data_IF_229174228047
#
_entry.id   IF_229174228047
#
_cell.length_a   1.000
_cell.length_b   1.000
_cell.length_c   1.000
_cell.angle_alpha   90.00
_cell.angle_beta   90.00
_cell.angle_gamma   90.00
#
_symmetry.space_group_name_H-M   'P 1'
#
loop_
_entity.id
_entity.type
_entity.pdbx_description
1 polymer ?
#
# COMPACT_ATOMS: atom_id res chain seq x y z
N UNK A 1 11.47 -9.54 -23.26
CA UNK A 1 10.61 -8.45 -23.42
C UNK A 1 10.03 -7.62 -22.16
N UNK A 2 10.44 -7.76 -20.88
CA UNK A 2 10.16 -6.80 -19.76
C UNK A 2 11.11 -6.15 -19.67
N UNK A 3 12.43 -6.54 -19.76
CA UNK A 3 13.67 -5.08 -19.61
C UNK A 3 13.55 -4.31 -21.39
N UNK A 4 12.84 -4.23 -22.16
CA UNK A 4 12.62 -3.59 -23.28
C UNK A 4 12.68 -2.07 -22.39
N UNK A 5 11.86 -1.76 -21.53
CA UNK A 5 11.62 -0.82 -20.84
C UNK A 5 12.91 0.27 -20.61
N UNK A 6 14.45 -0.61 -20.57
CA UNK A 6 14.87 -0.18 -20.03
C UNK A 6 16.05 0.75 -21.46
N UNK A 7 15.30 0.57 -22.49
CA UNK A 7 15.84 1.00 -24.07
C UNK A 7 15.55 2.84 -23.74
N UNK A 8 14.85 3.11 -22.87
CA UNK A 8 14.57 4.48 -22.37
C UNK A 8 15.47 4.96 -21.68
N UNK A 9 15.87 5.98 -21.98
CA UNK A 9 16.65 6.71 -20.88
C UNK A 9 16.33 7.06 -19.73
N UNK A 10 14.80 7.63 -19.66
CA UNK A 10 14.53 8.32 -18.44
C UNK A 10 14.45 6.90 -17.53
N UNK A 11 13.92 5.80 -18.35
CA UNK A 11 12.91 5.08 -17.33
C UNK A 11 14.91 4.51 -16.47
N UNK A 12 15.62 4.19 -17.05
CA UNK A 12 17.18 3.58 -16.54
C UNK A 12 17.32 4.73 -15.14
N UNK A 13 17.05 5.42 -15.28
CA UNK A 13 16.95 6.65 -13.73
C UNK A 13 15.72 6.25 -13.12
N UNK A 14 14.96 6.49 -13.87
CA UNK A 14 13.38 6.55 -13.03
C UNK A 14 12.85 5.10 -11.84
N UNK A 15 13.13 3.67 -12.73
CA UNK A 15 13.16 2.54 -12.16
C UNK A 15 14.37 2.35 -10.83
N UNK A 16 15.42 2.64 -10.67
CA UNK A 16 16.47 2.54 -9.42
C UNK A 16 16.19 3.41 -8.44
N UNK A 17 15.46 4.81 -9.05
CA UNK A 17 14.74 5.53 -7.93
C UNK A 17 13.48 5.34 -7.27
N UNK A 18 12.97 4.36 -8.19
CA UNK A 18 11.64 3.84 -7.38
C UNK A 18 11.90 2.45 -6.59
N UNK A 19 12.80 2.06 -7.36
CA UNK A 19 13.20 0.94 -6.09
C UNK A 19 13.81 1.63 -4.54
N UNK A 20 14.74 2.31 -4.93
CA UNK A 20 15.47 2.78 -3.25
C UNK A 20 14.56 3.57 -2.32
N UNK A 21 13.41 4.35 -3.25
CA UNK A 21 12.27 5.22 -2.30
C UNK A 21 11.40 4.13 -2.02
N UNK A 22 11.10 3.12 -2.72
CA UNK A 22 10.06 2.02 -1.93
C UNK A 22 10.65 1.32 -1.02
N UNK A 23 12.08 0.87 -0.71
CA UNK A 23 12.85 -0.03 0.20
C UNK A 23 12.76 1.24 1.68
N UNK A 24 13.45 2.43 0.78
CA UNK A 24 13.39 3.73 1.97
C UNK A 24 12.20 3.28 3.04
N UNK A 25 10.69 3.30 1.81
CA UNK A 25 9.61 3.52 2.95
C UNK A 25 9.30 1.89 3.67
N UNK A 26 9.57 1.21 3.12
CA UNK A 26 9.27 0.15 4.16
C UNK A 26 10.16 -0.11 5.18
N UNK A 27 11.41 0.15 4.83
CA UNK A 27 12.41 0.15 6.17
C UNK A 27 12.53 1.10 6.85
N UNK A 28 11.51 2.81 7.12
CA UNK A 28 11.17 3.71 7.95
C UNK A 28 9.67 3.06 8.59
N UNK A 29 8.84 2.67 7.57
CA UNK A 29 7.48 2.27 8.49
C UNK A 29 7.48 1.26 9.53
N UNK A 30 8.27 0.41 8.94
CA UNK A 30 8.65 -0.91 10.30
C UNK A 30 9.53 -0.30 11.41
N UNK A 31 10.44 0.43 11.22
CA UNK A 31 11.30 0.97 11.85
C UNK A 31 10.60 2.04 13.00
N UNK A 32 9.86 3.14 12.26
CA UNK A 32 9.40 3.48 13.38
C UNK A 32 8.36 3.51 13.51
N UNK A 33 7.69 2.08 13.09
CA UNK A 33 6.50 1.84 14.29
C UNK A 33 6.94 0.56 15.27
N UNK A 34 8.28 -0.10 15.14
CA UNK A 34 8.62 -0.41 16.10
C UNK A 34 9.07 0.39 17.02
N UNK A 35 9.93 1.56 16.59
CA UNK A 35 10.12 2.36 17.93
C UNK A 35 8.91 2.64 18.25
N UNK A 36 7.84 3.52 18.04
CA UNK A 36 6.80 4.01 18.65
C UNK A 36 6.29 2.69 19.89
N UNK A 37 6.16 1.77 18.98
CA UNK A 37 5.10 0.57 20.04
C UNK A 37 6.50 0.02 21.23
N UNK A 38 7.69 0.42 21.24
CA UNK A 38 8.69 -0.28 22.18
C UNK A 38 8.95 0.63 23.08
N UNK A 39 8.69 2.67 23.00
CA UNK A 39 8.84 3.73 23.39
C UNK A 39 7.75 3.85 24.37
N UNK A 40 6.46 4.10 23.91
CA UNK A 40 5.13 4.50 24.57
C UNK A 40 4.81 3.00 25.15
N UNK A 41 4.91 2.01 24.94
CA UNK A 41 4.22 1.10 24.90
C UNK A 41 2.39 0.66 24.65
N UNK A 42 2.23 1.81 23.67
CA UNK A 42 1.23 2.05 23.54
C UNK A 42 0.21 1.56 21.94
N UNK A 43 -0.68 0.48 22.26
CA UNK A 43 -1.37 0.38 21.27
C UNK A 43 -1.90 1.61 20.08
N UNK A 44 -2.32 2.38 20.97
CA UNK A 44 -3.05 3.61 19.94
C UNK A 44 -2.10 4.55 20.02
N UNK A 45 -0.95 4.73 20.17
CA UNK A 45 0.37 5.39 19.56
C UNK A 45 0.80 4.60 18.17
N UNK A 46 0.48 3.51 18.41
CA UNK A 46 1.17 2.86 16.68
C UNK A 46 0.48 3.39 15.73
N UNK A 47 -0.61 2.95 16.04
CA UNK A 47 -1.86 2.73 15.00
C UNK A 47 -2.48 4.08 14.71
N UNK A 48 -2.36 5.49 15.51
CA UNK A 48 -2.09 6.45 15.31
C UNK A 48 -1.16 6.94 13.98
N UNK A 49 0.13 6.27 14.56
CA UNK A 49 1.31 6.22 13.39
C UNK A 49 1.30 6.27 12.15
N UNK A 50 0.63 4.70 12.21
CA UNK A 50 0.16 3.86 10.59
C UNK A 50 -1.22 4.88 10.10
N UNK A 51 -1.93 5.07 11.25
CA UNK A 51 -2.98 6.04 10.34
C UNK A 51 -2.68 7.15 9.77
N UNK A 52 -2.04 8.08 10.19
CA UNK A 52 -1.34 9.27 9.74
C UNK A 52 -0.35 9.14 8.18
N UNK A 53 -0.09 8.03 8.46
CA UNK A 53 0.92 7.73 7.02
C UNK A 53 -0.26 8.41 5.52
N UNK A 54 -1.76 7.74 5.78
CA UNK A 54 -2.28 7.40 4.90
C UNK A 54 -3.15 9.41 4.61
N UNK A 55 -2.81 10.23 5.46
CA UNK A 55 -3.45 11.59 5.17
C UNK A 55 -3.07 12.17 4.00
N UNK A 56 -2.38 12.18 2.92
CA UNK A 56 -1.89 12.42 2.04
C UNK A 56 -3.27 12.00 0.70
N UNK A 57 -4.04 10.98 1.12
CA UNK A 57 -5.23 10.30 0.24
C UNK A 57 -6.24 11.44 0.16
N UNK A 58 -6.52 12.32 1.39
CA UNK A 58 -7.49 13.55 1.10
C UNK A 58 -6.99 14.66 0.43
N UNK A 59 -5.89 14.64 -0.07
CA UNK A 59 -5.03 15.66 -0.59
C UNK A 59 -5.02 15.43 -2.27
N UNK A 60 -5.20 14.26 -2.72
CA UNK A 60 -5.10 13.38 -3.76
C UNK A 60 -5.44 14.70 -5.22
N UNK A 61 -6.54 15.21 -4.82
CA UNK A 61 -7.03 15.85 -6.05
C UNK A 61 -6.33 17.06 -6.12
N UNK A 62 -5.69 17.59 -4.88
CA UNK A 62 -4.65 18.52 -5.41
C UNK A 62 -3.10 18.61 -5.86
N UNK A 63 -2.95 17.22 -5.29
CA UNK A 63 -1.79 16.55 -6.04
C UNK A 63 -1.90 16.60 -7.56
N UNK A 64 -3.07 15.99 -8.26
CA UNK A 64 -3.41 15.84 -9.22
C UNK A 64 -3.52 17.63 -10.33
N UNK A 65 -3.84 18.47 -9.62
CA UNK A 65 -3.86 20.03 -10.28
C UNK A 65 -2.77 20.15 -10.31
N UNK A 66 -1.89 19.97 -9.75
CA UNK A 66 -0.03 20.31 -9.09
C UNK A 66 0.44 19.76 -10.10
N UNK A 67 0.10 18.41 -10.12
CA UNK A 67 0.83 17.36 -11.46
C UNK A 67 0.90 18.09 -12.49
N UNK A 68 -0.41 18.24 -12.76
CA UNK A 68 -0.83 18.66 -14.27
C UNK A 68 0.11 20.25 -14.48
N UNK A 69 0.15 21.07 -14.11
CA UNK A 69 0.83 22.45 -13.72
C UNK A 69 2.24 22.31 -13.84
N UNK A 70 2.79 21.36 -12.95
CA UNK A 70 4.36 21.42 -12.53
C UNK A 70 5.17 20.02 -13.94
N UNK A 71 4.01 18.87 -14.37
CA UNK A 71 4.57 18.22 -14.58
C UNK A 71 4.59 16.88 -13.25
N UNK A 72 4.74 15.34 -13.87
CA UNK A 72 4.71 14.34 -13.23
C UNK A 72 6.46 14.23 -12.47
N UNK A 73 7.37 14.56 -13.38
CA UNK A 73 8.91 14.40 -12.95
C UNK A 73 8.82 15.43 -12.15
N UNK A 74 8.46 16.43 -12.13
CA UNK A 74 8.86 17.77 -11.23
C UNK A 74 8.49 17.41 -9.73
N UNK A 75 6.97 16.96 -9.71
CA UNK A 75 6.07 17.18 -8.50
C UNK A 75 7.15 15.43 -7.80
N UNK A 76 7.79 14.59 -8.73
CA UNK A 76 7.95 13.48 -7.82
C UNK A 76 9.46 13.58 -7.42
N UNK A 77 10.21 14.62 -7.99
CA UNK A 77 11.21 15.21 -7.38
C UNK A 77 11.68 15.77 -6.26
N UNK A 78 10.20 17.00 -6.36
CA UNK A 78 9.57 17.82 -5.07
C UNK A 78 9.54 16.39 -3.43
N UNK A 79 8.54 15.36 -4.19
CA UNK A 79 7.88 14.53 -3.14
C UNK A 79 9.22 13.82 -2.17
N UNK A 80 10.14 13.63 -3.55
CA UNK A 80 11.34 12.78 -2.76
C UNK A 80 12.27 13.62 -2.07
N UNK A 81 12.30 14.92 -2.54
CA UNK A 81 13.23 16.10 -1.70
C UNK A 81 12.60 15.96 -0.35
N UNK A 82 11.40 16.03 -0.01
CA UNK A 82 10.37 16.15 1.43
C UNK A 82 10.71 14.85 2.23
N UNK A 83 10.93 13.68 1.13
CA UNK A 83 11.37 12.26 1.99
C UNK A 83 12.99 12.58 2.22
N UNK A 84 14.12 12.77 1.51
CA UNK A 84 14.92 13.03 2.03
C UNK A 84 14.97 14.38 3.40
N UNK A 85 14.43 15.35 3.14
CA UNK A 85 14.76 16.06 4.04
C UNK A 85 13.96 15.18 5.29
N UNK A 86 12.69 15.17 5.46
CA UNK A 86 12.33 14.35 6.72
C UNK A 86 12.95 13.26 7.29
N UNK A 87 13.65 12.37 6.61
CA UNK A 87 14.49 11.25 7.21
C UNK A 87 15.71 11.95 7.73
N UNK A 88 16.19 13.13 6.95
CA UNK A 88 17.64 13.31 7.39
C UNK A 88 17.67 14.40 8.82
N UNK A 89 16.21 15.22 8.98
CA UNK A 89 15.69 15.93 10.49
C UNK A 89 15.49 14.25 11.28
N UNK A 90 15.02 13.55 10.87
CA UNK A 90 14.88 12.57 11.51
C UNK A 90 16.56 11.79 12.34
N UNK A 91 17.64 11.54 11.40
CA UNK A 91 18.99 10.98 11.60
C UNK A 91 19.33 11.90 12.36
N UNK A 92 18.90 13.09 11.98
CA UNK A 92 19.86 14.05 12.99
C UNK A 92 19.30 14.55 14.34
N UNK A 93 17.82 14.01 14.78
CA UNK A 93 17.51 14.34 15.85
C UNK A 93 17.63 12.89 16.63
N UNK A 94 18.16 11.41 16.15
CA UNK A 94 18.30 10.16 16.44
C UNK A 94 19.95 10.09 16.82
N UNK A 95 20.78 10.88 16.19
CA UNK A 95 22.37 10.52 16.16
C UNK A 95 22.53 11.81 17.61
N UNK A 96 21.47 12.53 17.61
CA UNK A 96 21.60 13.82 18.85
C UNK A 96 20.80 12.96 19.83
N UNK A 97 19.97 12.02 20.13
CA UNK A 97 19.47 11.52 21.09
C UNK A 97 18.25 12.46 21.78
N UNK A 98 17.63 13.25 20.28
CA UNK A 98 16.29 13.81 20.84
C UNK A 98 15.00 13.19 19.92
N UNK A 99 15.01 12.36 19.83
CA UNK A 99 13.68 11.75 19.18
C UNK A 99 13.15 11.14 20.23
N UNK A 100 11.74 11.75 19.92
CA UNK A 100 10.32 11.26 21.16
C UNK A 100 9.17 10.93 19.87
N UNK A 101 8.63 10.24 20.28
CA UNK A 101 7.59 9.78 20.07
C UNK A 101 6.08 10.91 19.05
N UNK A 102 6.48 11.83 19.97
CA UNK A 102 5.89 13.42 19.26
C UNK A 102 6.43 13.32 17.82
N UNK A 103 8.10 13.60 17.64
CA UNK A 103 8.73 14.21 16.61
C UNK A 103 8.49 12.88 15.66
N UNK A 104 8.37 11.28 15.95
CA UNK A 104 7.65 10.55 15.18
C UNK A 104 6.06 10.81 14.42
N UNK A 105 5.94 10.93 15.63
CA UNK A 105 4.31 10.79 14.64
C UNK A 105 4.18 13.13 13.58
N UNK A 106 4.89 13.88 14.45
CA UNK A 106 4.81 15.38 13.31
C UNK A 106 5.59 14.50 12.23
N UNK A 107 6.52 14.12 11.74
CA UNK A 107 7.16 13.70 10.78
C UNK A 107 6.21 12.68 9.81
N UNK A 108 5.96 11.76 10.49
CA UNK A 108 4.66 11.03 10.02
C UNK A 108 3.68 11.46 9.17
N UNK A 109 3.17 12.65 10.21
CA UNK A 109 1.96 13.26 9.95
C UNK A 109 2.43 13.98 7.95
N UNK A 110 3.66 15.25 8.36
CA UNK A 110 4.28 15.39 7.10
C UNK A 110 4.13 14.83 5.88
N UNK A 111 4.68 13.57 6.14
CA UNK A 111 5.52 12.73 5.12
C UNK A 111 4.15 11.89 4.70
N UNK A 112 3.27 11.71 5.48
CA UNK A 112 1.92 11.00 5.44
C UNK A 112 1.11 11.41 4.11
N UNK A 113 1.53 13.25 4.31
CA UNK A 113 0.70 13.74 3.64
C UNK A 113 1.15 13.95 1.75
N UNK A 114 2.42 13.10 1.81
CA UNK A 114 2.81 12.92 0.49
C UNK A 114 2.81 11.75 -0.32
N UNK A 115 3.01 10.86 0.27
CA UNK A 115 3.04 9.56 0.41
C UNK A 115 2.40 8.84 -0.73
N UNK A 116 1.23 8.73 0.05
CA UNK A 116 0.30 8.03 -0.80
C UNK A 116 -0.26 8.13 -1.84
N UNK A 117 0.39 9.67 -2.41
CA UNK A 117 0.55 10.17 -4.03
C UNK A 117 1.73 9.67 -4.91
N UNK A 118 2.62 9.18 -3.84
CA UNK A 118 4.05 8.94 -5.20
C UNK A 118 3.97 8.13 -6.37
N UNK A 119 2.87 6.79 -5.99
CA UNK A 119 2.64 5.73 -6.86
C UNK A 119 1.71 6.01 -7.83
N UNK A 120 1.24 7.31 -7.65
CA UNK A 120 0.00 7.93 -8.85
C UNK A 120 0.95 8.48 -9.81
N UNK A 121 1.91 9.23 -8.91
CA UNK A 121 3.11 10.30 -9.86
C UNK A 121 4.04 9.20 -10.84
N UNK A 122 4.52 8.16 -10.08
CA UNK A 122 5.16 7.19 -11.31
C UNK A 122 4.67 6.54 -11.92
N UNK A 123 3.79 6.31 -11.99
CA UNK A 123 2.56 5.62 -12.95
C UNK A 123 2.41 7.02 -14.16
N UNK A 124 2.10 8.20 -13.71
CA UNK A 124 1.87 9.16 -14.74
C UNK A 124 3.50 9.52 -15.34
N UNK A 125 4.33 9.52 -14.89
CA UNK A 125 5.45 9.67 -15.26
C UNK A 125 5.85 8.53 -16.41
N UNK A 126 5.82 7.10 -15.63
CA UNK A 126 6.00 6.24 -16.56
C UNK A 126 4.93 6.48 -18.24
N UNK A 127 4.01 6.72 -17.89
CA UNK A 127 2.91 6.89 -19.01
C UNK A 127 3.42 8.30 -19.89
N UNK A 128 4.04 9.04 -19.49
CA UNK A 128 5.00 9.99 -20.11
C UNK A 128 6.27 9.87 -21.12
N UNK A 129 6.56 8.74 -19.83
CA UNK A 129 8.31 8.97 -21.26
C UNK A 129 8.45 7.11 -21.19
N UNK A 130 7.49 6.50 -21.90
CA UNK A 130 7.52 5.00 -21.80
C UNK A 130 6.63 4.74 -23.18
N UNK A 131 7.21 4.22 -24.33
CA UNK A 131 6.58 3.96 -25.65
C UNK A 131 5.32 3.23 -25.19
N UNK A 132 4.32 3.08 -25.97
CA UNK A 132 2.98 1.90 -26.00
C UNK A 132 3.64 0.92 -25.36
N UNK A 133 4.43 0.39 -26.82
CA UNK A 133 4.88 -1.40 -26.84
C UNK A 133 5.56 -1.45 -25.64
N UNK A 134 6.27 -0.91 -24.66
CA UNK A 134 6.93 -0.96 -24.05
C UNK A 134 6.40 -0.59 -22.18
N UNK A 135 5.35 0.08 -22.27
CA UNK A 135 4.39 0.35 -20.94
C UNK A 135 3.95 -0.83 -19.97
N UNK A 136 3.61 -2.07 -20.71
CA UNK A 136 3.23 -2.99 -19.62
C UNK A 136 4.03 -3.84 -19.09
N UNK A 137 5.01 -3.78 -19.68
CA UNK A 137 6.65 -4.09 -19.51
C UNK A 137 6.92 -3.40 -17.97
N UNK A 138 7.43 -2.01 -17.98
CA UNK A 138 7.39 -1.33 -17.32
C UNK A 138 7.08 -0.72 -15.81
N UNK A 139 5.60 -1.03 -16.23
CA UNK A 139 4.30 -1.19 -15.07
C UNK A 139 4.25 -2.91 -14.46
N UNK A 140 4.70 -3.96 -15.54
CA UNK A 140 5.07 -5.48 -14.45
C UNK A 140 6.32 -4.92 -13.28
N UNK A 141 7.37 -4.40 -14.09
CA UNK A 141 8.26 -4.03 -13.37
C UNK A 141 8.21 -3.08 -12.26
N UNK A 142 7.44 -1.98 -12.28
CA UNK A 142 6.85 -0.72 -11.32
C UNK A 142 6.55 -2.08 -9.61
N UNK A 143 5.62 -2.91 -10.29
CA UNK A 143 4.88 -3.72 -9.09
C UNK A 143 5.70 -4.52 -8.77
N UNK A 144 6.86 -5.09 -9.55
CA UNK A 144 8.14 -6.16 -8.86
C UNK A 144 8.88 -5.46 -7.91
N UNK A 145 9.24 -3.88 -8.39
CA UNK A 145 9.71 -3.18 -7.12
C UNK A 145 9.11 -2.87 -6.06
N UNK A 146 7.71 -2.52 -6.03
CA UNK A 146 7.18 -2.19 -4.11
C UNK A 146 7.11 -4.08 -3.47
N UNK A 147 6.73 -5.40 -4.61
CA UNK A 147 6.41 -6.39 -4.00
C UNK A 147 7.94 -6.44 -3.49
N UNK A 148 9.28 -6.53 -3.63
CA UNK A 148 10.44 -6.44 -3.39
C UNK A 148 10.79 -5.46 -2.20
N UNK A 149 10.04 -4.11 -2.63
CA UNK A 149 10.18 -3.65 -1.45
C UNK A 149 9.65 -4.13 0.10
N UNK A 150 8.67 -4.37 -0.42
CA UNK A 150 7.95 -4.86 0.90
C UNK A 150 9.22 -5.87 1.74
N UNK A 151 9.48 -6.94 1.17
CA UNK A 151 10.29 -8.03 1.64
C UNK A 151 11.58 -7.56 2.07
N UNK A 152 12.53 -7.05 1.08
CA UNK A 152 13.78 -6.51 1.40
C UNK A 152 14.10 -5.49 2.20
N UNK A 153 12.96 -4.39 2.16
CA UNK A 153 13.03 -3.22 3.14
C UNK A 153 12.72 -3.70 4.57
N UNK A 154 11.66 -4.22 4.93
CA UNK A 154 11.13 -4.94 5.62
C UNK A 154 12.18 -5.46 6.75
N UNK A 155 13.02 -6.62 6.10
CA UNK A 155 14.06 -7.12 6.79
C UNK A 155 15.56 -6.23 6.67
N UNK A 156 15.80 -5.07 5.94
CA UNK A 156 17.06 -4.34 6.02
C UNK A 156 16.33 -3.31 6.92
N UNK A 157 15.34 -3.12 7.31
CA UNK A 157 14.90 -2.06 8.24
C UNK A 157 14.89 -2.60 9.60
N UNK A 158 14.64 -4.18 10.03
CA UNK A 158 14.68 -5.10 10.84
C UNK A 158 15.92 -5.16 11.44
N UNK A 159 16.97 -5.63 10.32
CA UNK A 159 18.56 -5.84 10.60
C UNK A 159 19.76 -4.51 10.75
N UNK A 160 18.96 -3.78 10.55
CA UNK A 160 19.54 -2.40 10.43
C UNK A 160 19.41 -1.83 11.70
N UNK A 161 17.90 -1.59 12.25
CA UNK A 161 17.55 -1.12 12.91
C UNK A 161 18.52 -1.76 14.69
N UNK A 162 18.20 -3.77 14.14
CA UNK A 162 18.92 -3.59 15.82
C UNK A 162 20.22 -3.90 15.83
N UNK A 163 20.96 -3.87 14.70
CA UNK A 163 22.53 -4.35 14.43
C UNK A 163 23.10 -2.53 14.94
N UNK A 164 22.63 -1.51 14.65
CA UNK A 164 23.06 -0.53 14.14
C UNK A 164 22.38 1.01 14.89
N UNK A 165 21.28 0.64 15.50
CA UNK A 165 20.43 1.37 16.07
C UNK A 165 19.90 2.10 15.46
N UNK A 166 18.93 3.03 15.95
CA UNK A 166 18.00 4.00 15.24
C UNK A 166 18.85 5.51 14.17
N UNK A 167 19.50 5.69 14.89
CA UNK A 167 20.15 6.80 14.45
C UNK A 167 21.21 6.50 12.95
N UNK A 168 21.90 5.77 13.22
CA UNK A 168 22.75 4.81 11.94
C UNK A 168 22.09 4.51 11.15
N UNK A 169 20.55 3.27 11.44
CA UNK A 169 20.06 3.26 10.41
C UNK A 169 19.25 4.32 9.42
N UNK A 170 18.50 5.24 10.45
CA UNK A 170 18.39 6.61 9.30
C UNK A 170 19.16 7.11 8.63
N UNK A 171 20.71 7.08 8.71
CA UNK A 171 21.74 7.47 8.15
C UNK A 171 21.56 6.50 6.69
N UNK A 172 21.20 5.28 6.80
CA UNK A 172 21.33 4.86 5.61
C UNK A 172 19.75 4.96 4.69
N UNK A 173 18.62 5.13 5.71
CA UNK A 173 17.41 5.32 5.06
C UNK A 173 17.51 7.04 4.33
N UNK A 174 18.35 7.66 5.11
CA UNK A 174 18.76 9.04 4.51
C UNK A 174 19.20 9.03 3.09
N UNK A 175 20.33 8.33 3.12
CA UNK A 175 21.43 8.38 1.86
C UNK A 175 20.63 7.30 0.71
N UNK A 176 19.66 6.87 1.22
CA UNK A 176 19.05 6.26 -0.06
C UNK A 176 17.97 6.84 -0.59
N UNK A 177 17.57 7.67 0.03
CA UNK A 177 16.37 8.92 -0.47
C UNK A 177 16.84 9.66 -1.15
N UNK A 178 18.58 10.17 -0.62
CA UNK A 178 18.83 11.33 -1.05
C UNK A 178 18.98 10.66 -2.53
N UNK A 179 19.90 9.28 -2.68
CA UNK A 179 20.26 8.79 -4.08
C UNK A 179 19.29 8.67 -4.83
N UNK A 180 18.01 8.29 -4.68
CA UNK A 180 16.58 8.07 -4.92
C UNK A 180 16.61 9.66 -5.73
N UNK A 181 16.52 10.68 -5.07
CA UNK A 181 16.45 12.04 -5.60
C UNK A 181 17.73 12.77 -6.69
N UNK A 182 18.74 12.05 -6.32
CA UNK A 182 19.86 12.35 -7.64
C UNK A 182 19.35 11.86 -8.63
N UNK A 183 19.06 10.49 -8.43
CA UNK A 183 18.91 9.33 -9.76
C UNK A 183 17.54 10.06 -10.47
N UNK A 184 16.49 11.18 -9.78
CA UNK A 184 15.22 11.45 -10.19
C UNK A 184 15.43 12.86 -11.24
N UNK A 185 17.22 13.75 -10.90
CA UNK A 185 17.22 14.23 -11.70
C UNK A 185 18.26 13.87 -13.00
N UNK A 186 18.21 12.85 -13.55
CA UNK A 186 18.57 11.65 -14.80
C UNK A 186 17.14 11.36 -15.35
N UNK A 187 16.05 11.59 -14.79
CA UNK A 187 14.88 11.69 -15.69
C UNK A 187 14.39 12.70 -16.86
N UNK A 188 13.88 12.52 -18.08
CA UNK A 188 13.38 13.83 -18.93
C UNK A 188 12.27 14.29 -18.50
N UNK A 189 12.39 15.10 -17.96
CA UNK A 189 11.46 16.33 -17.58
C UNK A 189 10.34 16.72 -18.51
N UNK A 190 10.65 16.90 -19.69
CA UNK A 190 9.78 17.32 -20.58
C UNK A 190 7.75 17.01 -20.72
N UNK A 191 7.92 17.98 -20.30
CA UNK A 191 6.19 18.28 -20.68
C UNK A 191 6.28 17.70 -22.08
N UNK A 192 5.07 16.85 -22.05
CA UNK A 192 4.38 16.20 -23.70
C UNK A 192 4.37 17.72 -23.67
N UNK A 193 4.86 17.63 -25.51
CA UNK A 193 4.50 18.49 -26.11
C UNK A 193 2.93 18.76 -26.90
N UNK A 194 2.15 19.17 -26.34
CA UNK A 194 1.12 18.90 -27.23
C UNK A 194 1.05 18.46 -28.29
N UNK A 195 0.53 17.20 -28.47
CA UNK A 195 0.32 17.09 -29.88
C UNK A 195 -0.77 17.50 -30.19
N UNK A 196 -1.33 18.02 -31.11
CA UNK A 196 -2.61 18.91 -31.85
C UNK A 196 -3.33 17.87 -31.94
N UNK A 197 -2.86 16.49 -32.46
CA UNK A 197 -3.94 15.30 -33.02
C UNK A 197 -4.31 14.75 -31.48
N UNK A 198 -3.44 14.68 -30.61
CA UNK A 198 -4.01 13.91 -29.29
C UNK A 198 -5.59 14.29 -28.67
N UNK A 199 -6.27 13.74 -28.93
CA UNK A 199 -7.65 14.09 -27.66
C UNK A 199 -7.15 13.90 -26.60
N UNK A 200 -7.48 14.87 -25.98
CA UNK A 200 -7.04 15.01 -23.89
C UNK A 200 -7.51 13.72 -23.67
N UNK A 201 -6.04 13.30 -23.28
CA UNK A 201 -6.28 12.06 -22.26
C UNK A 201 -6.34 12.48 -21.31
N UNK A 202 -7.97 11.30 -20.98
CA UNK A 202 -8.08 11.88 -19.64
C UNK A 202 -7.14 12.01 -18.37
N UNK A 203 -6.89 13.55 -17.84
CA UNK A 203 -6.25 13.29 -17.02
C UNK A 203 -7.28 13.12 -15.97
N UNK A 204 -6.70 12.09 -15.08
CA UNK A 204 -7.36 11.58 -14.05
C UNK A 204 -8.43 11.90 -12.81
N UNK A 205 -7.21 13.59 -12.71
CA UNK A 205 -8.55 14.81 -12.13
C UNK A 205 -8.03 16.10 -13.05
N UNK A 206 -9.23 16.32 -14.15
CA UNK A 206 -9.66 17.21 -14.51
C UNK A 206 -10.03 18.30 -13.56
N UNK A 207 -10.92 19.74 -13.26
CA UNK A 207 -11.47 20.29 -12.63
C UNK A 207 -12.82 19.94 -12.76
N UNK A 208 -13.13 18.87 -13.47
CA UNK A 208 -14.50 17.82 -13.29
C UNK A 208 -14.35 17.08 -12.27
N UNK A 209 -13.03 16.54 -11.25
CA UNK A 209 -12.78 15.54 -11.03
C UNK A 209 -13.48 15.38 -9.67
N UNK A 210 -14.45 16.47 -9.13
CA UNK A 210 -15.44 16.14 -8.13
C UNK A 210 -16.64 15.59 -8.93
N UNK A 211 -16.98 16.25 -10.41
CA UNK A 211 -18.27 15.54 -10.91
C UNK A 211 -18.29 14.30 -11.09
N UNK A 212 -16.61 13.84 -11.70
CA UNK A 212 -16.77 12.66 -12.17
C UNK A 212 -16.37 11.35 -10.99
N UNK A 213 -15.96 12.02 -9.75
CA UNK A 213 -16.16 11.06 -8.60
C UNK A 213 -17.30 10.38 -8.28
N UNK A 214 -18.43 12.07 -8.42
CA UNK A 214 -19.44 11.53 -7.89
C UNK A 214 -20.53 10.84 -9.14
N UNK A 215 -20.21 10.90 -10.25
CA UNK A 215 -20.63 10.12 -10.94
C UNK A 215 -20.06 8.82 -11.15
N UNK A 216 -18.67 8.28 -11.08
CA UNK A 216 -18.77 7.11 -10.49
C UNK A 216 -18.77 6.46 -9.36
N UNK A 217 -18.91 7.11 -8.26
CA UNK A 217 -19.44 6.53 -6.83
C UNK A 217 -21.13 6.39 -7.50
N UNK A 218 -21.88 7.15 -7.84
CA UNK A 218 -23.62 6.89 -8.62
C UNK A 218 -23.52 5.52 -9.19
N UNK A 219 -22.59 5.62 -10.33
CA UNK A 219 -22.31 4.54 -11.36
C UNK A 219 -22.20 2.87 -10.31
N UNK A 220 -20.76 3.39 -9.55
CA UNK A 220 -20.53 2.16 -8.72
C UNK A 220 -21.69 1.64 -7.69
N UNK A 221 -23.07 2.35 -6.77
CA UNK A 221 -23.62 1.88 -6.11
C UNK A 221 -24.70 1.72 -6.65
N UNK A 222 -25.21 1.80 -8.21
CA UNK A 222 -25.76 1.64 -8.93
C UNK A 222 -26.15 -0.07 -9.89
N UNK A 223 -24.88 -0.30 -9.46
CA UNK A 223 -24.48 -1.34 -10.33
C UNK A 223 -23.64 -2.57 -9.22
N UNK A 224 -24.65 -3.80 -9.30
CA UNK A 224 -24.87 -4.46 -7.90
C UNK A 224 -23.65 -5.32 -7.34
N UNK A 225 -23.13 -5.70 -8.89
CA UNK A 225 -21.51 -5.88 -8.61
C UNK A 225 -20.45 -5.20 -8.09
N UNK A 226 -20.11 -3.97 -8.69
CA UNK A 226 -19.64 -2.85 -8.32
C UNK A 226 -19.27 -2.95 -6.85
N UNK A 227 -20.98 -2.30 -6.44
CA UNK A 227 -21.00 -1.92 -5.18
C UNK A 227 -20.82 -2.98 -3.61
N UNK A 228 -21.16 -3.97 -4.86
CA UNK A 228 -20.72 -5.51 -3.62
C UNK A 228 -19.22 -5.64 -3.25
N UNK A 229 -18.40 -5.40 -4.55
CA UNK A 229 -16.69 -5.79 -4.29
C UNK A 229 -16.09 -4.08 -3.69
N UNK A 230 -16.83 -3.49 -3.66
CA UNK A 230 -16.58 -1.83 -3.41
C UNK A 230 -16.73 -1.94 -1.39
N UNK A 231 -17.98 -2.54 -1.14
CA UNK A 231 -18.02 -2.79 0.24
C UNK A 231 -17.07 -3.56 0.54
N UNK A 232 -17.07 -4.73 -0.04
CA UNK A 232 -15.88 -5.90 0.52
C UNK A 232 -14.03 -4.86 0.26
N UNK A 233 -14.19 -3.94 -0.38
CA UNK A 233 -12.72 -3.43 -0.24
C UNK A 233 -12.55 -2.56 0.75
N UNK A 234 -13.62 -1.65 1.56
CA UNK A 234 -13.48 -1.04 2.35
C UNK A 234 -13.94 -2.26 3.70
N UNK A 235 -14.20 -3.07 3.79
CA UNK A 235 -14.28 -4.32 4.57
C UNK A 235 -12.78 -4.54 5.24
N UNK A 236 -12.31 -5.32 3.99
CA UNK A 236 -10.69 -5.85 4.09
C UNK A 236 -10.24 -4.10 4.40
N UNK A 237 -9.55 -3.24 3.96
CA UNK A 237 -8.96 -1.83 4.30
C UNK A 237 -9.31 -2.06 6.04
N UNK A 238 -10.76 -1.77 6.41
CA UNK A 238 -11.28 -1.24 7.72
C UNK A 238 -10.47 -2.84 8.99
N UNK A 239 -10.64 -3.83 8.23
CA UNK A 239 -10.70 -4.86 8.93
C UNK A 239 -9.54 -5.39 9.02
N UNK A 240 -9.18 -6.31 7.92
CA UNK A 240 -7.68 -7.35 7.34
C UNK A 240 -6.46 -6.45 7.53
N UNK A 241 -6.45 -5.78 7.04
CA UNK A 241 -4.88 -4.60 7.03
C UNK A 241 -4.45 -4.33 7.96
N UNK A 242 -5.96 -3.54 8.68
CA UNK A 242 -4.69 -3.37 10.41
C UNK A 242 -3.90 -4.67 11.27
N UNK A 243 -4.50 -6.02 10.82
CA UNK A 243 -4.38 -7.12 11.18
C UNK A 243 -2.71 -7.37 10.72
N UNK A 244 -3.17 -7.59 9.47
CA UNK A 244 -1.82 -7.97 8.07
C UNK A 244 -0.36 -7.08 8.46
N UNK A 245 -0.82 -5.68 8.41
CA UNK A 245 0.44 -4.73 8.45
C UNK A 245 0.50 -3.83 9.76
N UNK A 246 -0.53 -3.02 10.13
CA UNK A 246 -0.20 -1.78 11.08
C UNK A 246 -0.26 -2.52 12.46
N UNK A 247 -0.44 -3.38 12.72
CA UNK A 247 -0.51 -4.44 14.35
C UNK A 247 0.59 -5.34 14.54
N UNK A 248 1.26 -5.07 13.15
CA UNK A 248 2.51 -6.56 13.14
C UNK A 248 3.30 -5.69 14.54
N UNK A 249 3.78 -4.87 14.59
CA UNK A 249 4.65 -4.37 15.57
C UNK A 249 4.25 -4.55 17.13
N UNK A 250 2.94 -4.77 17.51
CA UNK A 250 2.55 -5.18 18.67
C UNK A 250 1.87 -6.56 18.86
N UNK A 251 2.33 -7.27 18.33
CA UNK A 251 2.44 -8.54 17.61
C UNK A 251 3.68 -9.18 17.59
N UNK A 252 4.34 -8.41 17.51
CA UNK A 252 5.67 -8.70 17.69
C UNK A 252 6.46 -8.84 19.08
N UNK A 253 6.19 -8.06 19.71
CA UNK A 253 6.64 -7.14 21.14
C UNK A 253 6.04 -8.07 22.39
N UNK A 254 4.36 -7.56 21.97
CA UNK A 254 3.40 -8.09 23.24
C UNK A 254 2.62 -9.59 22.86
N UNK A 255 2.87 -10.17 21.86
CA UNK A 255 2.40 -11.36 21.61
C UNK A 255 3.55 -12.43 21.69
N UNK A 256 4.21 -12.03 20.80
CA UNK A 256 5.54 -13.48 20.65
C UNK A 256 6.91 -13.08 21.29
N UNK A 257 6.75 -11.21 21.89
CA UNK A 257 8.22 -11.76 22.37
C UNK A 257 9.39 -11.35 21.42
N UNK A 258 9.41 -10.90 20.74
CA UNK A 258 10.27 -10.75 20.20
C UNK A 258 11.27 -9.51 19.42
N UNK A 259 12.17 -9.46 19.01
CA UNK A 259 12.90 -8.00 18.52
C UNK A 259 12.30 -7.54 17.48
N UNK A 260 12.96 -6.75 17.11
CA UNK A 260 12.71 -5.92 15.46
C UNK A 260 13.22 -7.07 14.35
N UNK A 261 14.06 -7.94 14.72
CA UNK A 261 13.86 -9.13 13.46
C UNK A 261 13.10 -9.75 13.66
N UNK A 262 12.56 -10.61 14.41
CA UNK A 262 11.39 -11.32 14.75
C UNK A 262 9.84 -10.36 13.47
N UNK A 263 10.18 -8.80 14.06
CA UNK A 263 8.70 -8.41 13.48
C UNK A 263 9.41 -8.04 11.50
N UNK A 264 10.34 -8.01 11.45
CA UNK A 264 10.89 -7.68 10.27
C UNK A 264 10.69 -9.28 9.36
N UNK A 265 10.80 -10.58 9.79
CA UNK A 265 10.16 -11.83 9.78
C UNK A 265 9.23 -12.27 9.52
N UNK A 266 8.52 -11.39 10.23
CA UNK A 266 6.43 -11.11 10.54
C UNK A 266 6.40 -10.95 8.86
N UNK A 267 6.84 -9.55 8.82
CA UNK A 267 6.27 -8.92 7.63
C UNK A 267 6.45 -9.18 6.36
N UNK A 268 8.25 -10.16 6.14
CA UNK A 268 8.46 -10.63 5.57
C UNK A 268 8.01 -12.01 4.84
N UNK A 269 7.41 -12.63 5.59
CA UNK A 269 6.59 -13.94 5.55
C UNK A 269 5.15 -13.87 5.13
N UNK A 270 4.57 -12.51 5.59
CA UNK A 270 3.39 -12.23 4.59
C UNK A 270 3.39 -11.73 3.07
N UNK A 271 4.50 -10.57 3.50
CA UNK A 271 5.37 -10.54 1.52
C UNK A 271 5.12 -11.39 0.63
N UNK A 272 5.92 -12.46 1.12
CA UNK A 272 6.89 -13.53 0.51
C UNK A 272 5.57 -14.64 0.13
N UNK A 273 4.77 -14.55 1.16
CA UNK A 273 3.42 -15.13 0.74
C UNK A 273 2.46 -14.22 -0.44
N UNK A 274 2.55 -12.85 -0.50
CA UNK A 274 1.79 -12.73 -1.27
C UNK A 274 2.47 -12.40 -2.44
N UNK A 275 3.55 -12.27 -2.76
CA UNK A 275 4.93 -12.61 -3.99
C UNK A 275 4.31 -14.05 -4.51
N UNK A 276 4.54 -14.99 -3.86
CA UNK A 276 3.78 -16.18 -4.33
C UNK A 276 2.85 -16.47 -4.75
N UNK A 277 1.72 -16.09 -4.27
CA UNK A 277 0.12 -15.46 -4.70
C UNK A 277 0.13 -14.65 -6.25
N UNK A 278 1.14 -13.99 -5.83
CA UNK A 278 0.78 -13.11 -7.33
C UNK A 278 1.74 -13.76 -8.57
N UNK A 279 2.73 -14.59 -7.95
CA UNK A 279 3.36 -15.67 -9.26
C UNK A 279 2.45 -16.28 -9.73
N UNK A 280 1.70 -16.98 -8.70
CA UNK A 280 0.86 -18.31 -8.81
C UNK A 280 -0.33 -17.68 -10.27
N UNK A 281 -0.80 -16.89 -9.84
CA UNK A 281 -1.27 -15.64 -10.74
C UNK A 281 -1.35 -15.38 -11.92
N UNK A 282 0.19 -14.97 -12.39
CA UNK A 282 0.42 -15.04 -13.85
C UNK A 282 0.87 -16.44 -14.12
N UNK A 283 1.30 -17.17 -13.68
CA UNK A 283 1.70 -18.60 -14.44
C UNK A 283 0.26 -19.59 -14.61
N UNK A 284 -0.87 -19.24 -13.88
CA UNK A 284 -1.96 -19.97 -13.90
C UNK A 284 -2.85 -19.12 -15.28
N UNK A 285 -2.59 -17.58 -15.45
CA UNK A 285 -3.35 -17.11 -16.28
C UNK A 285 -4.78 -16.45 -15.31
N UNK A 286 -4.97 -16.88 -14.30
CA UNK A 286 -5.93 -16.17 -13.13
C UNK A 286 -7.15 -17.37 -12.70
N UNK A 287 -8.29 -16.91 -12.19
CA UNK A 287 -9.49 -18.17 -11.85
C UNK A 287 -10.22 -17.50 -12.97
N UNK A 288 -10.86 -18.47 -13.82
CA UNK A 288 -12.00 -18.42 -14.61
C UNK A 288 -12.72 -17.87 -14.14
N UNK A 289 -13.36 -17.63 -12.89
CA UNK A 289 -14.61 -16.76 -12.20
C UNK A 289 -13.58 -15.76 -11.16
N UNK A 290 -13.34 -14.78 -11.48
CA UNK A 290 -12.44 -13.69 -10.81
C UNK A 290 -13.19 -13.61 -10.04
N UNK A 291 -14.85 -13.09 -9.78
CA UNK A 291 -15.81 -12.80 -8.28
C UNK A 291 -15.85 -13.58 -7.66
N UNK A 292 -15.85 -14.60 -7.88
CA UNK A 292 -15.69 -16.07 -6.44
C UNK A 292 -14.68 -16.18 -6.58
N UNK A 293 -13.53 -16.28 -7.18
CA UNK A 293 -12.14 -16.11 -6.11
C UNK A 293 -11.73 -15.21 -5.69
N UNK A 294 -12.42 -13.69 -5.54
CA UNK A 294 -12.20 -12.75 -4.69
C UNK A 294 -12.75 -13.21 -3.67
N UNK A 295 -14.12 -13.40 -3.72
CA UNK A 295 -14.91 -13.91 -2.14
C UNK A 295 -14.31 -14.83 -1.13
N UNK A 296 -14.22 -16.22 -2.03
CA UNK A 296 -13.24 -17.30 -1.31
C UNK A 296 -11.96 -16.94 -0.89
N UNK A 297 -11.17 -16.60 -1.58
CA UNK A 297 -9.94 -16.32 -1.37
C UNK A 297 -10.13 -15.25 0.02
N UNK A 298 -10.79 -13.95 -0.20
CA UNK A 298 -11.20 -12.83 0.92
C UNK A 298 -11.56 -13.80 2.35
N UNK A 299 -12.27 -14.92 2.02
CA UNK A 299 -12.97 -15.15 3.36
C UNK A 299 -11.97 -16.28 3.71
N UNK A 300 -11.29 -17.08 3.47
CA UNK A 300 -9.85 -17.74 3.38
C UNK A 300 -8.81 -16.45 4.32
N UNK A 301 -8.62 -15.46 3.81
CA UNK A 301 -7.77 -14.49 4.46
C UNK A 301 -8.02 -14.02 5.60
N UNK A 302 -9.58 -14.24 5.86
CA UNK A 302 -9.68 -13.63 7.29
C UNK A 302 -9.92 -15.46 8.35
N UNK A 303 -10.29 -16.12 7.50
CA UNK A 303 -9.90 -17.44 8.15
C UNK A 303 -8.56 -17.81 9.09
N UNK A 304 -7.29 -17.51 7.90
CA UNK A 304 -6.10 -17.34 8.67
C UNK A 304 -5.72 -15.93 9.38
N UNK A 305 -6.57 -15.10 9.48
CA UNK A 305 -6.13 -13.95 10.85
C UNK A 305 -6.36 -14.21 11.57
N UNK A 306 -8.14 -15.19 11.50
CA UNK A 306 -8.71 -15.77 13.12
C UNK A 306 -7.60 -16.47 13.42
N UNK A 307 -6.94 -16.97 12.44
CA UNK A 307 -6.14 -18.41 13.22
C UNK A 307 -4.92 -17.97 13.81
N UNK A 308 -4.36 -16.22 13.25
CA UNK A 308 -3.20 -15.54 13.33
C UNK A 308 -3.27 -14.94 14.84
N UNK A 309 -4.60 -14.55 15.41
CA UNK A 309 -5.26 -13.87 16.24
C UNK A 309 -4.97 -14.83 17.54
N UNK A 310 -5.01 -15.94 17.28
CA UNK A 310 -4.84 -17.53 18.32
C UNK A 310 -3.81 -17.89 18.59
N UNK A 311 -2.36 -17.90 17.81
CA UNK A 311 -1.14 -18.50 17.85
C UNK A 311 -0.51 -17.27 18.76
N UNK A 312 0.07 -18.67 19.34
CA UNK A 312 1.02 -18.09 20.49
C UNK A 312 2.55 -18.14 20.11
N UNK A 313 2.71 -18.90 19.24
CA UNK A 313 4.17 -19.45 18.67
C UNK A 313 4.68 -18.78 17.56
N UNK A 314 5.87 -18.06 17.57
CA UNK A 314 6.01 -16.98 16.45
C UNK A 314 6.60 -17.63 14.92
N UNK A 315 6.94 -19.34 15.10
CA UNK A 315 7.15 -19.61 13.43
C UNK A 315 5.60 -20.25 13.00
N UNK A 316 4.91 -20.76 13.56
CA UNK A 316 2.89 -20.94 13.58
C UNK A 316 2.73 -19.46 13.09
N UNK A 317 2.88 -18.18 13.28
CA UNK A 317 2.61 -17.17 13.43
C UNK A 317 2.89 -16.53 11.79
N UNK A 318 4.27 -17.16 11.49
CA UNK A 318 5.14 -16.45 10.11
C UNK A 318 4.61 -17.79 9.27
N UNK A 319 4.09 -18.76 9.20
CA UNK A 319 3.50 -19.60 8.51
C UNK A 319 2.22 -19.15 8.08
N UNK A 320 1.65 -19.29 9.16
CA UNK A 320 -0.29 -18.51 8.85
C UNK A 320 -0.27 -17.14 8.42
N UNK A 321 0.70 -16.27 8.12
CA UNK A 321 1.30 -14.75 7.62
C UNK A 321 1.56 -14.32 5.87
N UNK A 322 2.70 -16.17 5.83
CA UNK A 322 2.82 -16.08 4.45
C UNK A 322 1.59 -16.60 3.66
N UNK A 323 1.16 -17.54 4.61
CA UNK A 323 -0.50 -18.40 3.92
C UNK A 323 -1.62 -17.40 3.55
N UNK A 324 -1.50 -16.45 4.54
CA UNK A 324 -2.43 -15.10 4.50
C UNK A 324 -2.12 -13.86 3.16
N UNK A 325 -0.85 -13.98 3.13
CA UNK A 325 -0.35 -12.61 2.27
C UNK A 325 -0.36 -13.66 0.63
N UNK A 326 -0.21 -15.16 0.87
CA UNK A 326 -0.71 -15.83 -0.36
C UNK A 326 -2.22 -15.82 -1.04
N UNK A 327 -3.35 -15.95 -0.05
CA UNK A 327 -4.21 -15.99 -0.29
C UNK A 327 -4.79 -14.48 -0.68
N UNK A 328 -4.27 -13.73 -0.01
CA UNK A 328 -4.23 -11.79 0.01
C UNK A 328 -4.42 -11.90 -1.31
N UNK A 329 -2.69 -12.61 -1.93
CA UNK A 329 -2.75 -11.50 -3.27
C UNK A 329 -3.52 -12.05 -4.46
N UNK A 330 -4.39 -13.50 -4.80
CA UNK A 330 -4.95 -13.98 -5.57
C UNK A 330 -6.31 -12.95 -5.25
N UNK A 331 -7.35 -13.22 -3.94
CA UNK A 331 -7.84 -12.28 -3.45
C UNK A 331 -8.12 -10.70 -4.41
N UNK A 332 -6.71 -9.37 -4.11
CA UNK A 332 -6.74 -8.73 -4.44
C UNK A 332 -6.59 -8.44 -5.80
N UNK A 333 -5.73 -9.12 -6.75
CA UNK A 333 -5.70 -9.56 -8.01
C UNK A 333 -7.38 -9.56 -8.76
N UNK A 334 -7.86 -10.65 -8.19
CA UNK A 334 -9.44 -11.08 -8.84
C UNK A 334 -10.06 -10.29 -8.42
N UNK A 335 -10.04 -9.32 -7.41
CA UNK A 335 -10.95 -8.29 -7.26
C UNK A 335 -10.93 -7.08 -8.56
N UNK A 336 -9.53 -7.16 -8.22
CA UNK A 336 -9.41 -6.13 -9.46
C UNK A 336 -9.79 -6.00 -11.22
N UNK A 337 -9.57 -7.64 -11.60
CA UNK A 337 -10.17 -8.12 -12.73
C UNK A 337 -11.71 -7.97 -12.44
N UNK A 338 -11.97 -8.44 -11.84
CA UNK A 338 -13.59 -8.20 -11.59
C UNK A 338 -14.10 -6.76 -11.43
N UNK A 339 -13.89 -5.89 -11.10
CA UNK A 339 -13.96 -4.75 -11.20
C UNK A 339 -13.93 -3.85 -12.45
N UNK A 340 -12.53 -3.90 -13.39
CA UNK A 340 -12.37 -3.87 -14.41
C UNK A 340 -13.35 -4.41 -15.41
N UNK A 341 -13.65 -5.67 -15.36
CA UNK A 341 -15.05 -6.64 -15.97
C UNK A 341 -16.21 -6.00 -16.23
N UNK A 342 -16.83 -5.92 -14.91
CA UNK A 342 -18.21 -5.14 -14.70
C UNK A 342 -18.31 -3.99 -15.08
N UNK A 343 -17.34 -3.18 -14.89
CA UNK A 343 -17.16 -1.53 -14.93
C UNK A 343 -17.14 -1.44 -16.92
N UNK A 344 -18.12 -0.37 -17.23
CA UNK A 344 -18.46 -0.17 -18.48
C UNK A 344 -16.94 0.65 -19.09
N UNK A 345 -16.68 0.30 -20.43
CA UNK A 345 -15.17 1.14 -20.78
C UNK A 345 -15.01 2.56 -20.70
N UNK A 346 -16.03 3.36 -20.65
CA UNK A 346 -16.19 4.64 -20.34
C UNK A 346 -16.18 5.00 -18.63
N UNK A 347 -16.54 3.87 -17.73
CA UNK A 347 -16.04 4.24 -16.26
C UNK A 347 -15.50 3.30 -15.76
N UNK A 348 -14.34 2.54 -16.29
CA UNK A 348 -13.21 1.92 -15.73
C UNK A 348 -12.12 2.99 -14.89
N UNK A 349 -11.78 4.19 -15.43
CA UNK A 349 -11.19 4.81 -14.53
C UNK A 349 -11.70 5.56 -13.33
N UNK A 350 -13.01 5.56 -13.71
CA UNK A 350 -13.90 6.66 -12.53
C UNK A 350 -13.84 5.32 -11.34
N UNK A 351 -14.59 3.98 -11.72
CA UNK A 351 -14.46 2.94 -10.72
C UNK A 351 -13.62 2.55 -9.78
N UNK A 352 -12.27 2.57 -10.43
CA UNK A 352 -10.93 2.51 -10.28
C UNK A 352 -10.57 3.82 -8.99
N UNK A 353 -11.11 5.37 -9.63
CA UNK A 353 -11.03 6.45 -8.53
C UNK A 353 -11.59 6.22 -7.57
N UNK A 354 -12.84 5.43 -7.43
CA UNK A 354 -14.04 5.27 -6.40
C UNK A 354 -13.12 4.32 -5.45
N UNK A 355 -12.60 3.27 -5.89
CA UNK A 355 -12.40 1.93 -5.71
C UNK A 355 -10.82 2.90 -4.20
N UNK A 356 -10.17 3.91 -4.72
CA UNK A 356 -9.47 4.40 -3.94
C UNK A 356 -10.28 4.89 -2.09
N UNK A 357 -11.30 5.64 -2.62
CA UNK A 357 -12.26 5.79 -1.31
C UNK A 357 -12.06 4.45 -0.33
N UNK A 358 -12.07 3.34 -0.65
CA UNK A 358 -11.84 2.15 0.36
C UNK A 358 -10.59 2.35 1.08
N UNK A 359 -9.66 2.34 0.73
CA UNK A 359 -8.56 2.92 1.16
C UNK A 359 -8.61 3.30 2.89
N UNK A 360 -9.35 4.14 2.43
CA UNK A 360 -9.79 5.03 4.37
C UNK A 360 -9.74 4.37 5.02
N UNK A 361 -10.70 2.92 4.91
CA UNK A 361 -11.21 2.14 5.86
C UNK A 361 -9.75 2.01 6.70
N UNK A 362 -8.62 1.53 5.85
CA UNK A 362 -7.48 1.24 6.86
C UNK A 362 -7.27 2.39 8.31
N UNK A 363 -6.99 3.35 7.98
CA UNK A 363 -7.06 4.41 9.24
C UNK A 363 -7.91 4.46 10.04
N UNK A 364 -9.06 4.10 9.74
CA UNK A 364 -9.99 3.81 10.56
C UNK A 364 -10.04 2.72 11.09
N UNK A 365 -10.02 1.26 10.55
CA UNK A 365 -9.65 0.40 11.21
C UNK A 365 -8.67 0.68 12.04
N UNK A 366 -7.45 0.85 11.96
CA UNK A 366 -6.42 1.22 13.26
C UNK A 366 -6.67 1.72 13.97
N UNK A 367 -7.21 3.04 13.79
CA UNK A 367 -7.64 4.11 14.94
C UNK A 367 -8.61 3.55 15.84
N UNK A 368 -9.70 2.51 15.32
CA UNK A 368 -10.47 1.54 16.20
C UNK A 368 -9.94 0.48 16.95
N UNK A 369 -9.15 -0.42 16.12
CA UNK A 369 -8.28 -1.39 16.61
C UNK A 369 -7.08 -0.57 18.04
N UNK A 370 -6.88 0.56 17.94
CA UNK A 370 -5.64 1.36 18.96
C UNK A 370 -6.96 1.52 20.22
N UNK A 371 -8.08 2.04 20.06
CA UNK A 371 -9.22 2.20 21.17
C UNK A 371 -9.20 0.86 21.67
N UNK A 372 -9.95 -0.48 21.04
CA UNK A 372 -10.28 -2.16 21.76
C UNK A 372 -9.34 -2.59 22.13
N UNK A 373 -8.56 -2.77 21.45
CA UNK A 373 -7.16 -3.24 22.15
C UNK A 373 -6.85 -3.37 23.52
N UNK A 374 -6.93 -2.07 23.55
CA UNK A 374 -6.46 -1.85 25.40
C UNK A 374 -8.00 -2.24 26.40
N UNK A 375 -9.13 -1.86 26.34
CA UNK A 375 -10.58 -2.41 26.79
C UNK A 375 -10.91 -4.11 26.41
N UNK A 376 -10.45 -4.70 25.38
CA UNK A 376 -11.36 -5.86 25.13
C UNK A 376 -10.03 -7.05 24.89
N UNK A 377 -8.75 -6.87 25.02
CA UNK A 377 -7.67 -7.13 24.71
C UNK A 377 -6.79 -7.68 23.27
N UNK A 378 -6.02 -7.88 22.86
CA UNK A 378 -5.90 -8.06 21.61
C UNK A 378 -6.16 -9.36 20.63
N UNK A 379 -6.62 -10.74 21.48
CA UNK A 379 -7.15 -11.78 20.89
C UNK A 379 -8.79 -11.62 20.61
N UNK A 380 -9.16 -10.72 21.49
CA UNK A 380 -10.80 -10.50 21.38
C UNK A 380 -11.07 -8.88 20.32
N UNK A 381 -9.86 -8.32 19.91
CA UNK A 381 -10.33 -6.86 19.50
C UNK A 381 -9.76 -7.92 17.43
N UNK A 382 -8.72 -8.61 17.67
CA UNK A 382 -8.72 -9.69 16.41
C UNK A 382 -9.50 -10.54 16.06
N UNK A 383 -10.45 -11.20 16.81
CA UNK A 383 -11.50 -11.91 16.69
C UNK A 383 -12.86 -11.01 15.94
N UNK A 384 -12.95 -10.08 16.99
CA UNK A 384 -14.00 -9.43 16.51
C UNK A 384 -13.66 -8.75 14.86
N UNK A 385 -12.46 -8.28 14.34
CA UNK A 385 -12.00 -8.01 13.27
C UNK A 385 -12.67 -9.26 12.46
N UNK A 386 -11.88 -10.04 12.29
CA UNK A 386 -11.78 -11.41 11.40
C UNK A 386 -12.93 -11.70 11.46
N UNK A 387 -13.91 -12.15 12.06
CA UNK A 387 -15.47 -12.52 12.27
C UNK A 387 -16.30 -11.06 11.77
N UNK A 388 -16.30 -10.19 11.73
CA UNK A 388 -16.70 -9.15 11.46
C UNK A 388 -16.53 -8.88 9.82
N UNK A 389 -15.48 -8.98 9.13
CA UNK A 389 -14.73 -8.95 8.10
C UNK A 389 -15.31 -10.70 7.37
N UNK A 390 -14.93 -11.31 7.93
CA UNK A 390 -15.62 -12.60 7.47
C UNK A 390 -16.86 -13.00 7.32
N UNK A 391 -17.52 -11.90 8.12
CA UNK A 391 -19.48 -11.58 7.95
C UNK A 391 -19.75 -10.75 6.85
N UNK A 392 -19.05 -9.97 6.53
CA UNK A 392 -19.76 -8.93 5.72
C UNK A 392 -19.42 -9.86 4.38
N UNK A 393 -17.89 -10.55 4.66
CA UNK A 393 -17.51 -11.28 3.13
C UNK A 393 -18.99 -12.22 2.93
N UNK A 394 -19.29 -13.00 3.71
CA UNK A 394 -21.00 -14.03 3.33
C UNK A 394 -21.77 -13.17 3.28
N UNK A 395 -22.05 -12.42 3.81
CA UNK A 395 -23.44 -11.65 3.71
C UNK A 395 -23.20 -10.61 2.08
N UNK A 396 -22.20 -10.25 1.64
CA UNK A 396 -21.87 -10.00 0.25
C UNK A 396 -21.69 -10.92 -0.21
N UNK A 397 -21.72 -12.01 -0.54
CA UNK A 397 -21.48 -13.42 -1.21
C UNK A 397 -22.84 -13.88 -1.75
N UNK A 398 -23.79 -13.56 -0.32
CA UNK A 398 -25.26 -13.97 -0.10
C UNK A 398 -26.38 -13.12 -0.88
N UNK A 399 -25.66 -11.89 -0.66
CA UNK A 399 -26.76 -10.74 -1.17
C UNK A 399 -26.90 -10.30 -2.61
N UNK A 400 -25.44 -10.31 -3.23
CA UNK A 400 -25.20 -10.41 -4.62
C UNK A 400 -25.00 -11.86 -4.95
N UNK A 401 -25.56 -12.76 -4.68
CA UNK A 401 -25.28 -14.01 -5.59
C UNK A 401 -25.27 -13.95 -6.76
N UNK A 402 -26.26 -13.27 -7.42
CA UNK A 402 -26.47 -13.31 -8.91
C UNK A 402 -25.58 -12.58 -9.72
N UNK A 403 -24.66 -11.60 -8.88
CA UNK A 403 -24.15 -11.28 -9.29
C UNK A 403 -22.58 -11.43 -9.46
N UNK A 404 -22.26 -12.28 -8.22
CA UNK A 404 -20.87 -12.25 -8.20
C UNK A 404 -20.31 -13.85 -7.91
N UNK A 405 -21.47 -14.75 -8.25
CA UNK A 405 -21.31 -15.95 -8.09
C UNK A 405 -21.53 -16.93 -9.85
N UNK A 406 -22.65 -15.75 -10.27
CA UNK A 406 -23.13 -16.43 -11.79
C UNK A 406 -22.54 -15.47 -12.92
N UNK A 407 -21.62 -14.48 -12.54
CA UNK A 407 -20.89 -13.96 -13.51
C UNK A 407 -20.42 -14.72 -14.32
N UNK A 408 -20.17 -14.86 -15.81
CA UNK A 408 -19.55 -15.52 -16.53
C UNK A 408 -17.81 -15.55 -16.73
#
# INVERSE_FOLDING_TARGET
MIFAAFRVKSFRFQWPADLLTSWAFEMETLTLGWYVMTQTGSVLMLTVFGSLQFLGTLAAPGFGVLADRLGAGAMLAAMRASYAALATVLMALALADLVTPVWVLVLATVGGLVRPNDIVMRNALIGDTIPPAHLMGALALSRVTQDSARIGGALAGAGLSTALGLGRTYAVVSLVYVASLALTFGVSWRAPLPDPASAPRASVVSASGWRDLLNGLTYAVTTPALLGIMLLAFAINLTAYPISGGLLPYAAERVYHVDARGLGLLAASFSLGALAGSMTMVVTGGPERPARATLVHTALWYALLLVFAHVGRVGVGMATLLAAGFVQSIAMISMSATMLADAAPGFRARVIGVRMLAVYGLPLGLLAAGLLIPRVGYRSALTLYTTLGLTVTIVIGLVWRAALWRAR
#
